data_IF_267924769409
#
_entry.id   IF_267924769409
#
_cell.length_a   1.000
_cell.length_b   1.000
_cell.length_c   1.000
_cell.angle_alpha   90.00
_cell.angle_beta   90.00
_cell.angle_gamma   90.00
#
_symmetry.space_group_name_H-M   'P 1'
#
loop_
_entity.id
_entity.type
_entity.pdbx_description
1 polymer ?
#
# COMPACT_ATOMS: atom_id res chain seq x y z
N UNK A 1 -3.18 -16.50 -29.25
CA UNK A 1 -4.32 -16.40 -27.94
C UNK A 1 -3.76 -15.55 -26.65
N UNK A 2 -4.09 -14.28 -26.46
CA UNK A 2 -3.62 -13.59 -25.46
C UNK A 2 -4.48 -13.41 -24.41
N UNK A 3 -4.44 -13.34 -22.98
CA UNK A 3 -5.22 -13.63 -22.16
C UNK A 3 -4.57 -12.11 -21.14
N UNK A 4 -5.77 -11.10 -20.91
CA UNK A 4 -5.29 -9.96 -20.24
C UNK A 4 -5.93 -10.01 -19.05
N UNK A 5 -5.28 -9.81 -17.83
CA UNK A 5 -6.13 -9.34 -16.66
C UNK A 5 -5.79 -8.04 -15.61
N UNK A 6 -7.02 -7.50 -15.43
CA UNK A 6 -7.17 -6.33 -14.76
C UNK A 6 -7.07 -6.47 -13.16
N UNK A 7 -6.71 -5.68 -12.33
CA UNK A 7 -7.07 -5.86 -11.05
C UNK A 7 -7.81 -4.17 -10.28
N UNK A 8 -9.50 -4.97 -10.26
CA UNK A 8 -10.27 -3.62 -10.06
C UNK A 8 -9.61 -2.91 -8.27
N UNK A 9 -9.91 -1.58 -8.61
CA UNK A 9 -8.93 -0.97 -7.00
C UNK A 9 -7.55 -1.34 -6.78
N UNK A 10 -6.28 -1.54 -7.49
CA UNK A 10 -5.19 -2.59 -7.04
C UNK A 10 -4.38 -1.66 -6.02
N UNK A 11 -5.22 -0.16 -5.86
CA UNK A 11 -4.30 0.85 -4.80
C UNK A 11 -4.89 0.35 -3.24
N UNK A 12 -6.49 0.49 -3.74
CA UNK A 12 -7.30 0.69 -2.69
C UNK A 12 -7.36 -0.67 -1.62
N UNK A 13 -6.85 -1.73 -2.33
CA UNK A 13 -7.21 -3.24 -1.93
C UNK A 13 -5.86 -3.57 -1.37
N UNK A 14 -4.58 -2.95 -1.57
CA UNK A 14 -3.63 -3.21 -1.22
C UNK A 14 -3.01 -3.18 1.03
N UNK A 15 -3.19 -4.73 0.82
CA UNK A 15 -3.10 -5.02 2.61
C UNK A 15 -1.88 -4.50 3.31
N UNK A 16 -1.86 -3.68 3.99
CA UNK A 16 -0.77 -3.09 5.39
C UNK A 16 0.29 -4.55 5.46
N UNK A 17 -0.31 -5.13 5.97
CA UNK A 17 0.40 -6.53 6.38
C UNK A 17 1.13 -7.05 5.14
N UNK A 18 0.56 -7.35 4.05
CA UNK A 18 1.31 -7.82 2.62
C UNK A 18 2.94 -6.45 2.14
N UNK A 19 2.48 -5.36 2.21
CA UNK A 19 3.39 -4.31 2.35
C UNK A 19 4.13 -4.69 3.48
N UNK A 20 4.08 -4.76 4.30
CA UNK A 20 5.06 -4.59 5.57
C UNK A 20 5.97 -6.38 5.42
N UNK A 21 5.56 -7.15 5.40
CA UNK A 21 6.00 -8.29 5.24
C UNK A 21 6.77 -8.20 3.73
N UNK A 22 6.54 -7.83 2.72
CA UNK A 22 7.51 -7.87 1.24
C UNK A 22 8.38 -6.84 2.28
N UNK A 23 8.53 -5.68 2.55
CA UNK A 23 9.36 -4.94 2.88
C UNK A 23 10.68 -5.21 3.78
N UNK A 24 10.03 -6.03 4.69
CA UNK A 24 11.09 -7.09 5.96
C UNK A 24 12.05 -8.15 4.70
N UNK A 25 11.85 -8.42 3.66
CA UNK A 25 12.33 -9.82 2.81
C UNK A 25 13.59 -8.53 2.10
N UNK A 26 13.38 -7.43 1.90
CA UNK A 26 14.38 -6.48 0.98
C UNK A 26 15.40 -6.31 1.80
N UNK A 27 16.88 -6.64 1.03
CA UNK A 27 17.90 -6.16 1.93
C UNK A 27 18.02 -4.61 1.73
N UNK A 28 17.94 -3.92 2.51
CA UNK A 28 17.78 -2.01 2.21
C UNK A 28 18.03 -1.85 3.65
N UNK A 29 18.93 -0.48 3.69
CA UNK A 29 19.11 -0.01 5.25
C UNK A 29 17.88 0.27 6.22
N UNK A 30 17.89 -0.80 7.24
CA UNK A 30 16.77 -0.81 8.34
C UNK A 30 16.18 0.50 8.76
N UNK A 31 16.60 1.66 8.55
CA UNK A 31 16.15 2.75 8.82
C UNK A 31 15.16 3.44 7.73
N UNK A 32 15.13 2.86 6.40
CA UNK A 32 14.64 3.52 5.48
C UNK A 32 13.14 2.40 5.19
N UNK A 33 13.24 1.05 5.47
CA UNK A 33 12.43 0.34 5.92
C UNK A 33 11.34 0.74 6.84
N UNK A 34 11.72 0.96 7.96
CA UNK A 34 10.86 1.35 9.41
C UNK A 34 10.12 2.72 8.61
N UNK A 35 11.10 3.67 7.97
CA UNK A 35 10.29 4.71 7.47
C UNK A 35 9.45 4.66 6.49
N UNK A 36 9.52 3.70 5.72
CA UNK A 36 8.41 3.11 4.94
C UNK A 36 7.27 2.21 5.38
N UNK A 37 7.58 1.56 6.30
CA UNK A 37 6.74 0.97 7.39
C UNK A 37 5.79 1.77 8.20
N UNK A 38 6.31 3.10 8.67
CA UNK A 38 6.23 4.36 9.20
C UNK A 38 4.98 5.26 8.49
N UNK A 39 4.91 5.26 6.96
CA UNK A 39 3.79 5.66 6.37
C UNK A 39 2.94 4.67 6.72
N UNK A 40 2.73 3.73 7.06
CA UNK A 40 1.62 3.01 6.89
C UNK A 40 0.85 2.99 8.33
N UNK A 41 1.53 3.47 9.07
CA UNK A 41 0.76 3.41 10.54
C UNK A 41 -0.07 4.87 10.86
N UNK A 42 -0.97 3.89 11.42
CA UNK A 42 -1.80 5.12 12.17
C UNK A 42 -2.28 6.07 11.03
N UNK A 43 -2.94 5.56 9.79
CA UNK A 43 -3.29 5.90 8.50
C UNK A 43 -4.88 6.66 8.56
N UNK A 44 -5.10 7.57 8.45
CA UNK A 44 -6.30 8.21 8.85
C UNK A 44 -6.90 9.37 7.28
N UNK A 45 -8.06 8.48 6.73
CA UNK A 45 -8.72 9.36 5.97
C UNK A 45 -9.57 10.32 6.52
N UNK A 46 -9.66 11.84 6.62
CA UNK A 46 -10.37 12.96 6.81
C UNK A 46 -11.60 13.51 5.85
N UNK A 47 -12.52 13.73 6.37
CA UNK A 47 -13.39 14.22 4.87
C UNK A 47 -13.97 15.51 5.79
N UNK A 48 -13.99 16.82 5.29
CA UNK A 48 -14.88 17.74 5.69
C UNK A 48 -16.02 17.52 5.31
N UNK A 49 -16.76 17.91 6.28
CA UNK A 49 -18.53 17.85 6.30
C UNK A 49 -19.01 18.75 7.20
N UNK A 50 -20.32 19.27 6.38
CA UNK A 50 -20.91 20.66 7.07
C UNK A 50 -21.26 20.80 8.53
N UNK A 51 -20.94 19.08 9.20
CA UNK A 51 -20.85 19.14 10.76
C UNK A 51 -19.49 18.96 11.20
N UNK A 52 -18.34 19.05 10.46
CA UNK A 52 -17.03 19.30 10.68
C UNK A 52 -16.15 18.01 10.03
N UNK A 53 -14.96 17.98 10.33
CA UNK A 53 -14.20 17.22 9.66
C UNK A 53 -14.36 15.53 10.57
N UNK A 54 -14.73 14.76 9.60
CA UNK A 54 -15.01 13.01 10.00
C UNK A 54 -13.82 12.54 9.36
N UNK A 55 -12.87 11.66 10.55
CA UNK A 55 -11.49 10.88 9.85
C UNK A 55 -11.88 9.17 10.21
N UNK A 56 -11.74 8.85 9.60
CA UNK A 56 -11.57 7.34 9.42
C UNK A 56 -10.15 6.44 9.43
N UNK A 57 -9.98 5.96 10.37
CA UNK A 57 -8.65 4.77 9.97
C UNK A 57 -8.20 4.00 8.81
N UNK A 58 -7.29 3.90 7.99
CA UNK A 58 -7.74 3.24 6.57
C UNK A 58 -6.46 1.83 7.25
N UNK A 59 -6.92 0.30 6.91
CA UNK A 59 -6.24 -0.63 7.37
C UNK A 59 -5.30 -1.28 6.47
N UNK A 60 -5.87 -0.51 5.05
CA UNK A 60 -5.94 -0.73 3.82
C UNK A 60 -5.35 0.03 2.55
N UNK A 61 -4.85 -0.32 1.58
CA UNK A 61 -4.76 0.77 0.71
C UNK A 61 -3.76 1.74 0.62
N UNK A 62 -3.07 2.18 -0.58
CA UNK A 62 -2.39 3.55 -0.60
C UNK A 62 -3.16 4.75 -0.93
N UNK A 63 -2.81 5.84 -0.71
CA UNK A 63 -2.95 7.28 -1.33
C UNK A 63 -2.73 7.29 -2.80
N UNK A 64 -3.65 7.16 -3.64
CA UNK A 64 -3.65 7.48 -5.21
C UNK A 64 -2.96 8.91 -5.03
N UNK A 65 -2.36 8.70 -5.92
CA UNK A 65 -1.30 10.19 -6.23
C UNK A 65 -0.06 10.11 -4.99
N UNK A 66 0.01 9.39 -4.16
CA UNK A 66 1.49 9.20 -3.31
C UNK A 66 2.58 8.84 -3.82
N UNK A 67 4.17 9.15 -4.25
CA UNK A 67 5.13 8.44 -4.77
C UNK A 67 5.36 7.62 -3.95
N UNK A 68 4.85 6.79 -3.51
CA UNK A 68 5.22 5.38 -2.69
C UNK A 68 4.25 4.41 -3.46
N UNK A 69 2.91 4.87 -3.71
CA UNK A 69 1.89 4.26 -4.10
C UNK A 69 2.64 3.06 -4.87
N UNK A 70 2.87 3.65 -6.27
CA UNK A 70 3.32 2.02 -7.25
C UNK A 70 4.57 1.47 -6.52
N UNK A 71 5.63 2.10 -5.80
CA UNK A 71 6.48 0.75 -5.22
C UNK A 71 5.77 -0.06 -4.19
N UNK A 72 4.77 -0.01 -3.78
CA UNK A 72 4.22 -1.08 -2.53
C UNK A 72 3.20 -1.70 -4.14
N UNK A 73 2.69 -1.40 -4.70
CA UNK A 73 1.92 -1.91 -5.62
C UNK A 73 2.97 -3.16 -6.17
N UNK A 74 3.97 -2.74 -6.56
CA UNK A 74 5.30 -3.72 -7.06
C UNK A 74 5.70 -4.68 -6.30
N UNK A 75 5.48 -4.03 -4.98
CA UNK A 75 6.44 -5.26 -4.20
C UNK A 75 4.99 -6.21 -3.36
N UNK A 76 3.71 -5.73 -3.45
CA UNK A 76 3.04 -7.03 -3.25
C UNK A 76 2.72 -7.83 -4.54
N UNK A 77 2.80 -7.29 -5.90
CA UNK A 77 2.13 -7.89 -7.03
C UNK A 77 3.30 -8.64 -7.65
N UNK A 78 4.83 -8.56 -6.66
CA UNK A 78 5.73 -9.26 -7.30
C UNK A 78 5.80 -10.77 -6.45
N UNK A 79 5.14 -10.75 -5.40
CA UNK A 79 4.95 -11.73 -4.43
C UNK A 79 3.75 -13.06 -5.57
N UNK A 80 2.71 -12.05 -6.26
CA UNK A 80 1.64 -12.91 -6.45
C UNK A 80 2.08 -13.13 -7.96
N UNK A 81 2.80 -12.62 -9.01
CA UNK A 81 3.23 -12.91 -9.79
C UNK A 81 4.47 -13.71 -9.77
N UNK A 82 5.42 -14.09 -9.24
CA UNK A 82 6.67 -14.51 -9.47
C UNK A 82 5.57 -15.89 -8.95
N UNK A 83 6.89 -16.75 -10.08
CA UNK A 83 6.78 -17.97 -10.13
C UNK A 83 7.44 -18.56 -9.55
N UNK A 84 7.20 -19.27 -8.66
CA UNK A 84 8.33 -20.74 -8.08
C UNK A 84 9.00 -21.64 -9.17
#
# INVERSE_FOLDING_TARGET
>A
MVISLDIQGAFDHLQHNSIRNSLDEINFPSHTIETLKDILTDRKVTIQTAQGPVSWSQQQGCAQGSCTGPMFLNLVANEIISEE
#
